data_IF_101342100585
#
_entry.id   IF_101342100585
#
_cell.length_a   1.000
_cell.length_b   1.000
_cell.length_c   1.000
_cell.angle_alpha   90.00
_cell.angle_beta   90.00
_cell.angle_gamma   90.00
#
_symmetry.space_group_name_H-M   'P 1'
#
loop_
_entity.id
_entity.type
_entity.pdbx_description
1 polymer ?
#
# COMPACT_ATOMS: atom_id res chain seq x y z
N UNK A 1 -14.02 -23.94 -37.64
CA UNK A 1 -13.02 -24.54 -36.43
C UNK A 1 -11.62 -23.74 -36.75
N UNK A 2 -12.33 -22.64 -35.42
CA UNK A 2 -10.94 -21.74 -35.30
C UNK A 2 -10.76 -21.85 -34.23
N UNK A 3 -9.74 -22.87 -33.83
CA UNK A 3 -9.25 -23.13 -32.13
C UNK A 3 -8.35 -22.08 -32.04
N UNK A 4 -8.57 -21.62 -30.73
CA UNK A 4 -8.03 -20.43 -30.54
C UNK A 4 -6.87 -20.77 -29.21
N UNK A 5 -5.88 -20.55 -29.94
CA UNK A 5 -4.90 -20.93 -29.10
C UNK A 5 -4.51 -20.18 -27.67
N UNK A 6 -5.06 -20.79 -26.94
CA UNK A 6 -5.04 -20.14 -25.57
C UNK A 6 -3.57 -20.68 -25.20
N UNK A 7 -3.01 -19.19 -25.43
CA UNK A 7 -1.40 -18.91 -24.80
C UNK A 7 -2.23 -18.88 -23.10
N UNK A 8 -1.91 -20.00 -22.22
CA UNK A 8 -1.89 -20.08 -20.48
C UNK A 8 -0.38 -19.28 -20.42
N UNK A 9 -0.80 -18.12 -20.12
CA UNK A 9 0.03 -16.99 -19.27
C UNK A 9 0.93 -18.04 -18.04
N UNK A 10 1.22 -19.01 -18.15
CA UNK A 10 1.54 -19.77 -16.58
C UNK A 10 2.43 -18.18 -16.24
N UNK A 11 2.02 -17.40 -15.13
CA UNK A 11 3.09 -16.82 -13.65
C UNK A 11 2.93 -17.59 -13.21
N UNK A 12 3.86 -19.04 -13.51
CA UNK A 12 4.61 -19.72 -12.23
C UNK A 12 5.51 -18.70 -11.94
N UNK A 13 5.58 -18.41 -10.05
CA UNK A 13 6.13 -17.55 -9.81
C UNK A 13 7.46 -17.97 -9.80
N UNK A 14 8.46 -17.53 -10.60
CA UNK A 14 9.51 -18.40 -11.03
C UNK A 14 10.67 -17.89 -9.71
N UNK A 15 11.14 -18.76 -9.30
CA UNK A 15 12.21 -18.70 -8.27
C UNK A 15 13.43 -18.32 -8.53
N UNK A 16 13.73 -16.90 -8.08
CA UNK A 16 15.32 -16.18 -8.27
C UNK A 16 15.58 -17.22 -8.04
N UNK A 17 16.78 -17.65 -9.88
CA UNK A 17 17.98 -18.24 -9.39
C UNK A 17 19.25 -17.98 -8.79
N UNK A 18 20.35 -18.48 -8.50
CA UNK A 18 21.22 -18.11 -7.60
C UNK A 18 22.51 -17.59 -8.43
N UNK A 19 22.37 -17.97 -9.64
CA UNK A 19 23.32 -16.96 -10.39
C UNK A 19 22.37 -15.56 -10.89
N UNK A 20 21.95 -15.41 -10.78
CA UNK A 20 20.80 -13.90 -10.65
C UNK A 20 21.69 -13.00 -10.13
N UNK A 21 22.44 -13.26 -8.65
CA UNK A 21 22.94 -12.52 -8.11
C UNK A 21 24.32 -12.32 -8.37
N UNK A 22 25.34 -13.38 -8.66
CA UNK A 22 26.35 -13.42 -8.91
C UNK A 22 26.90 -12.91 -10.18
N UNK A 23 26.14 -12.31 -10.76
CA UNK A 23 26.48 -11.76 -12.43
C UNK A 23 26.34 -10.21 -11.71
N UNK A 24 27.06 -9.47 -12.58
CA UNK A 24 27.81 -8.11 -12.40
C UNK A 24 26.45 -7.17 -13.39
N UNK A 25 25.36 -7.68 -14.16
CA UNK A 25 24.69 -6.48 -14.79
C UNK A 25 23.76 -6.14 -14.09
N UNK A 26 23.30 -5.05 -14.72
CA UNK A 26 21.90 -4.29 -14.27
C UNK A 26 21.16 -5.49 -14.16
N UNK A 27 20.18 -5.22 -13.15
CA UNK A 27 19.07 -5.99 -12.49
C UNK A 27 18.08 -5.89 -13.62
N UNK A 28 17.51 -5.01 -14.37
CA UNK A 28 17.07 -3.77 -15.69
C UNK A 28 17.30 -5.33 -16.53
N UNK A 29 18.37 -5.83 -16.82
CA UNK A 29 18.39 -6.79 -18.07
C UNK A 29 18.60 -8.23 -17.35
N UNK A 30 18.82 -8.33 -16.39
CA UNK A 30 19.36 -9.29 -15.34
C UNK A 30 17.64 -10.52 -15.16
N UNK A 31 16.30 -9.32 -15.18
CA UNK A 31 15.27 -9.59 -15.08
C UNK A 31 14.02 -10.19 -16.48
N UNK A 32 15.03 -9.59 -17.38
CA UNK A 32 14.76 -10.23 -18.54
C UNK A 32 15.17 -11.70 -18.88
N UNK A 33 16.00 -12.22 -18.09
CA UNK A 33 16.72 -13.28 -18.22
C UNK A 33 15.74 -14.81 -17.26
N UNK A 34 15.75 -15.81 -18.27
CA UNK A 34 14.94 -17.27 -17.57
C UNK A 34 15.73 -17.59 -16.43
N UNK A 35 14.50 -17.63 -15.71
CA UNK A 35 14.64 -17.89 -13.95
C UNK A 35 15.12 -16.64 -13.03
N UNK A 36 15.99 -15.20 -13.56
CA UNK A 36 15.58 -13.94 -12.62
C UNK A 36 14.32 -13.47 -12.59
N UNK A 37 13.42 -13.48 -13.22
CA UNK A 37 12.02 -12.53 -13.18
C UNK A 37 11.85 -12.64 -12.12
N UNK A 38 11.59 -13.84 -11.21
CA UNK A 38 11.07 -13.27 -9.70
C UNK A 38 12.22 -13.22 -8.88
N UNK A 39 12.80 -13.08 -8.87
CA UNK A 39 14.02 -12.36 -7.96
C UNK A 39 13.17 -10.95 -7.02
N UNK A 40 13.82 -10.20 -6.07
CA UNK A 40 12.87 -9.12 -5.20
C UNK A 40 13.77 -7.71 -6.09
N UNK A 41 14.61 -7.76 -6.73
CA UNK A 41 14.71 -6.88 -7.27
C UNK A 41 14.42 -6.44 -8.84
N UNK A 42 14.12 -7.42 -9.11
CA UNK A 42 12.86 -7.75 -10.52
C UNK A 42 11.56 -6.80 -10.19
N UNK A 43 10.78 -6.89 -8.64
CA UNK A 43 9.78 -6.79 -8.28
C UNK A 43 9.74 -5.23 -7.57
N UNK A 44 11.46 -4.90 -7.23
CA UNK A 44 11.53 -3.54 -6.30
C UNK A 44 11.39 -2.47 -7.44
N UNK A 45 10.82 -1.02 -7.20
CA UNK A 45 10.54 -0.11 -8.40
C UNK A 45 12.07 -0.07 -8.42
N UNK A 46 13.03 -0.07 -9.10
CA UNK A 46 14.04 0.41 -9.52
C UNK A 46 13.98 2.36 -10.00
N UNK A 47 14.44 3.03 -9.56
CA UNK A 47 14.21 4.55 -10.14
C UNK A 47 15.49 4.27 -11.28
N UNK A 48 15.04 4.90 -12.20
CA UNK A 48 15.55 4.87 -13.69
C UNK A 48 16.56 5.83 -13.73
N UNK A 49 17.57 6.40 -14.03
CA UNK A 49 18.78 7.16 -14.41
C UNK A 49 18.11 8.27 -15.69
N UNK A 50 17.51 8.06 -15.98
CA UNK A 50 16.63 9.43 -16.75
C UNK A 50 15.68 9.90 -15.58
N UNK A 51 14.95 9.68 -14.55
CA UNK A 51 14.17 10.16 -13.72
C UNK A 51 14.83 11.24 -12.90
N UNK A 52 16.45 11.47 -13.03
CA UNK A 52 16.93 12.56 -12.58
C UNK A 52 17.26 13.62 -13.78
N UNK A 53 17.80 13.20 -14.72
CA UNK A 53 18.03 13.94 -15.91
C UNK A 53 17.07 14.98 -16.20
N UNK A 54 15.85 14.57 -16.38
CA UNK A 54 14.98 15.49 -16.87
C UNK A 54 13.95 16.32 -15.97
N UNK A 55 13.66 17.60 -16.44
CA UNK A 55 13.38 18.89 -15.47
C UNK A 55 12.13 19.16 -14.76
N UNK A 56 11.25 17.65 -15.15
CA UNK A 56 10.13 17.77 -14.56
C UNK A 56 9.79 17.57 -13.01
N UNK A 57 8.71 18.12 -12.32
CA UNK A 57 8.11 17.99 -11.10
C UNK A 57 8.27 16.68 -10.97
N UNK A 58 8.48 16.17 -9.89
CA UNK A 58 9.05 14.66 -9.14
C UNK A 58 7.22 14.00 -9.28
N UNK A 59 6.23 15.32 -8.39
CA UNK A 59 4.76 14.60 -8.64
C UNK A 59 4.73 13.93 -10.25
N UNK A 60 5.07 14.81 -11.24
CA UNK A 60 4.65 13.97 -12.51
C UNK A 60 5.81 12.64 -12.92
N UNK A 61 6.96 13.27 -12.39
CA UNK A 61 7.74 11.84 -12.80
C UNK A 61 7.27 10.73 -12.12
N UNK A 62 7.20 10.87 -11.25
CA UNK A 62 6.73 9.50 -9.93
C UNK A 62 5.33 8.55 -10.59
N UNK A 63 4.66 9.53 -11.90
CA UNK A 63 3.41 8.37 -12.28
C UNK A 63 3.85 7.93 -13.70
N UNK A 64 6.26 8.06 -14.05
CA UNK A 64 6.50 7.38 -15.36
C UNK A 64 7.12 6.29 -14.95
N UNK A 65 6.54 5.08 -15.58
CA UNK A 65 7.16 3.68 -15.36
C UNK A 65 8.81 3.96 -15.64
N UNK A 66 9.16 3.10 -14.19
CA UNK A 66 10.38 3.37 -13.78
C UNK A 66 11.06 4.32 -12.93
N UNK A 67 10.52 5.37 -12.59
CA UNK A 67 10.46 6.72 -11.75
C UNK A 67 9.83 6.46 -10.10
N UNK A 68 8.37 5.34 -10.21
CA UNK A 68 8.11 5.86 -9.25
C UNK A 68 8.82 4.85 -8.06
N UNK A 69 10.04 4.40 -7.93
CA UNK A 69 10.92 3.77 -7.56
C UNK A 69 11.89 4.58 -6.96
N UNK A 70 11.86 6.15 -7.32
CA UNK A 70 12.65 6.99 -6.88
C UNK A 70 12.29 7.57 -5.27
N UNK A 71 13.09 7.75 -4.49
CA UNK A 71 13.47 8.29 -2.95
C UNK A 71 12.52 9.62 -3.02
N UNK A 72 12.45 9.87 -4.36
CA UNK A 72 11.60 11.51 -4.47
C UNK A 72 10.09 11.62 -4.33
N UNK A 73 9.53 9.75 -4.93
CA UNK A 73 8.74 9.33 -4.93
C UNK A 73 7.57 8.60 -3.74
N UNK A 74 8.70 8.34 -2.80
CA UNK A 74 8.22 8.25 -1.61
C UNK A 74 7.63 9.14 -0.84
N UNK A 75 6.58 9.56 -1.09
CA UNK A 75 5.51 9.93 -0.11
C UNK A 75 5.63 10.09 1.34
N UNK A 76 6.25 10.67 2.60
CA UNK A 76 5.92 10.46 3.59
C UNK A 76 4.51 9.97 4.37
N UNK A 77 4.43 8.78 5.23
CA UNK A 77 3.24 8.58 5.78
C UNK A 77 2.87 10.14 6.56
N UNK A 78 1.66 10.69 6.36
CA UNK A 78 0.73 11.40 7.23
C UNK A 78 1.07 11.53 8.38
N UNK A 79 1.54 12.09 9.38
CA UNK A 79 2.02 12.57 11.00
C UNK A 79 0.64 13.06 11.64
N UNK A 80 0.16 12.23 12.51
CA UNK A 80 -0.73 13.16 13.18
C UNK A 80 -0.22 14.26 14.22
N UNK A 81 -1.07 15.00 13.83
CA UNK A 81 -0.70 16.78 15.01
C UNK A 81 -0.40 16.10 16.14
N UNK A 82 -0.34 16.45 17.10
CA UNK A 82 -0.75 16.87 18.34
C UNK A 82 -2.00 17.49 18.91
N UNK A 83 -1.75 18.30 18.02
CA UNK A 83 -3.80 19.27 18.13
C UNK A 83 -4.89 18.46 17.79
N UNK A 84 -4.46 17.14 17.27
CA UNK A 84 -6.18 16.14 16.99
C UNK A 84 -6.46 15.37 18.27
N UNK A 85 -5.55 15.36 19.26
CA UNK A 85 -5.70 14.77 20.67
C UNK A 85 -6.34 15.90 21.46
N UNK A 86 -5.99 17.26 21.58
CA UNK A 86 -5.78 18.00 22.08
C UNK A 86 -8.09 18.29 21.91
N UNK A 87 -8.59 18.10 20.87
CA UNK A 87 -9.80 18.83 20.41
C UNK A 87 -10.81 17.80 20.42
N UNK A 88 -11.46 18.56 21.03
CA UNK A 88 -12.90 17.78 21.55
C UNK A 88 -13.81 17.24 20.50
N UNK A 89 -13.69 17.05 19.21
CA UNK A 89 -14.72 17.05 18.11
C UNK A 89 -14.19 15.39 17.86
N UNK A 90 -14.99 14.96 17.49
CA UNK A 90 -15.05 13.00 17.25
C UNK A 90 -14.11 12.91 16.08
N UNK A 91 -13.51 11.60 16.13
CA UNK A 91 -12.55 11.65 15.04
C UNK A 91 -12.86 11.34 13.79
N UNK A 92 -14.51 11.10 13.62
CA UNK A 92 -14.86 11.23 12.11
C UNK A 92 -14.61 12.74 11.50
N UNK A 93 -14.94 13.33 12.23
CA UNK A 93 -14.66 14.98 11.75
C UNK A 93 -13.18 15.38 12.02
N UNK A 94 -12.39 14.79 12.74
CA UNK A 94 -10.87 15.53 12.68
C UNK A 94 -10.02 14.35 12.04
N UNK A 95 -10.46 13.38 11.81
CA UNK A 95 -10.03 12.71 10.43
C UNK A 95 -9.75 13.50 8.65
N UNK A 96 -10.61 14.49 8.88
CA UNK A 96 -10.71 14.79 7.84
C UNK A 96 -10.16 16.44 7.48
N UNK A 97 -9.44 16.95 9.34
CA UNK A 97 -8.99 17.63 9.00
C UNK A 97 -7.20 17.44 8.93
N UNK A 98 -6.50 18.46 8.40
CA UNK A 98 -5.18 18.53 7.78
C UNK A 98 -3.79 18.24 8.49
N UNK A 99 -3.51 17.44 8.78
CA UNK A 99 -2.49 16.93 9.62
C UNK A 99 -3.31 15.70 10.44
N UNK A 100 -4.82 14.82 10.75
CA UNK A 100 -5.33 14.47 11.48
C UNK A 100 -5.51 13.24 11.07
N UNK A 101 -5.69 13.01 9.76
CA UNK A 101 -5.66 12.03 8.82
C UNK A 101 -4.43 11.04 9.06
N UNK A 102 -3.49 10.77 9.52
CA UNK A 102 -2.40 10.26 9.79
C UNK A 102 -2.42 9.88 11.17
N UNK A 103 -3.44 10.06 12.01
CA UNK A 103 -3.54 9.67 13.13
C UNK A 103 -4.34 8.19 13.11
N UNK A 104 -3.93 6.94 14.12
CA UNK A 104 -4.06 5.77 14.45
C UNK A 104 -5.72 5.41 14.21
N UNK A 105 -6.34 6.53 14.77
CA UNK A 105 -7.67 6.20 14.93
C UNK A 105 -8.22 6.76 13.62
N UNK A 106 -7.69 7.19 12.91
CA UNK A 106 -8.66 7.69 11.50
C UNK A 106 -8.14 5.94 10.52
N UNK A 107 -7.13 5.49 11.23
CA UNK A 107 -6.92 4.41 10.32
C UNK A 107 -8.33 3.11 11.16
N UNK A 108 -8.85 3.15 11.90
CA UNK A 108 -9.44 2.05 12.43
C UNK A 108 -10.68 1.67 11.24
N UNK A 109 -11.08 1.00 10.90
CA UNK A 109 -12.39 0.39 10.43
C UNK A 109 -13.87 1.14 11.36
N UNK A 110 -14.99 1.41 10.67
CA UNK A 110 -15.27 1.84 11.78
C UNK A 110 -16.29 0.68 12.62
N UNK A 111 -16.28 0.85 13.97
CA UNK A 111 -16.49 0.25 14.55
C UNK A 111 -17.97 -0.61 14.09
N UNK A 112 -17.87 -1.86 13.85
CA UNK A 112 -19.00 -2.51 13.27
C UNK A 112 -20.25 -2.20 14.87
N UNK A 113 -21.06 -1.70 14.23
CA UNK A 113 -21.77 -1.33 15.32
C UNK A 113 -22.45 -2.96 15.76
N UNK A 114 -22.41 -3.15 16.98
CA UNK A 114 -23.26 -4.20 17.83
C UNK A 114 -24.38 -3.49 18.23
N UNK A 115 -25.32 -4.06 17.60
CA UNK A 115 -26.53 -3.80 18.09
C UNK A 115 -26.95 -4.25 19.06
N UNK A 116 -26.57 -3.63 20.39
CA UNK A 116 -27.12 -4.01 21.71
C UNK A 116 -26.82 -2.88 22.51
N UNK A 117 -27.94 -1.94 22.50
CA UNK A 117 -28.71 -1.10 23.10
C UNK A 117 -29.69 -0.46 23.12
N UNK A 118 -30.69 -0.56 22.50
CA UNK A 118 -32.13 -0.45 22.45
C UNK A 118 -32.66 -0.48 24.34
N UNK A 119 -32.31 0.35 25.03
CA UNK A 119 -32.97 0.51 26.61
C UNK A 119 -34.23 0.54 26.14
N UNK A 120 -35.05 -0.20 27.04
CA UNK A 120 -36.19 -0.54 27.82
C UNK A 120 -36.04 -1.12 29.42
N UNK A 121 -35.61 0.00 30.04
CA UNK A 121 -36.22 0.21 31.51
C UNK A 121 -37.67 -1.09 31.42
N UNK A 122 -37.40 -2.32 31.69
CA UNK A 122 -37.80 -3.06 32.41
C UNK A 122 -37.34 -4.16 33.35
N UNK A 123 -38.04 -3.30 34.39
CA UNK A 123 -38.07 -4.60 36.16
C UNK A 123 -37.90 -6.05 35.81
N UNK A 124 -36.86 -6.14 36.49
CA UNK A 124 -36.79 -8.00 36.96
C UNK A 124 -36.22 -8.14 38.30
N UNK A 125 -36.44 -7.52 39.12
CA UNK A 125 -37.00 -7.70 40.31
C UNK A 125 -37.83 -8.95 40.41
N UNK A 126 -37.50 -9.98 41.16
CA UNK A 126 -38.12 -11.19 41.90
C UNK A 126 -38.27 -12.36 40.86
N UNK A 127 -37.90 -12.98 40.54
CA UNK A 127 -38.12 -14.55 41.04
C UNK A 127 -37.30 -15.77 40.59
N UNK A 128 -35.66 -15.94 41.47
CA UNK A 128 -35.39 -17.36 41.67
C UNK A 128 -34.94 -17.47 42.70
N UNK A 129 -36.47 -18.09 44.21
CA UNK A 129 -36.36 -18.83 45.03
C UNK A 129 -38.09 -18.70 44.77
#
# INVERSE_FOLDING_TARGET
MSLALAVCVHATSSKCKPFCEDKTHDWDDKCTWGGCSGCTECSAPVCKPFCVDKTHAWDNKCTWVGCNGCTECIVPEPECKPFCEDKTQGWDDKCTWGGCNGCTECSSPPPMCKPFCDDKTQDWDDKLL
#
